data_IF_987725857857
#
_entry.id   IF_987725857857
#
_cell.length_a   1.000
_cell.length_b   1.000
_cell.length_c   1.000
_cell.angle_alpha   90.00
_cell.angle_beta   90.00
_cell.angle_gamma   90.00
#
_symmetry.space_group_name_H-M   'P 1'
#
loop_
_entity.id
_entity.type
_entity.pdbx_description
1 polymer ?
#
# COMPACT_ATOMS: atom_id res chain seq x y z
N UNK A 1 -25.89 -19.44 28.08
CA UNK A 1 -25.58 -18.47 28.97
C UNK A 1 -23.84 -17.84 28.56
N UNK A 2 -23.95 -17.03 27.35
CA UNK A 2 -23.68 -15.88 27.80
C UNK A 2 -22.32 -15.51 28.25
N UNK A 3 -20.92 -15.05 27.75
CA UNK A 3 -20.86 -13.69 26.98
C UNK A 3 -20.58 -13.97 25.54
N UNK A 4 -21.15 -12.70 24.95
CA UNK A 4 -21.05 -12.31 23.60
C UNK A 4 -20.34 -11.55 23.90
N UNK A 5 -18.49 -11.62 23.45
CA UNK A 5 -17.50 -10.75 23.04
C UNK A 5 -18.13 -9.24 22.79
N UNK A 6 -18.13 -8.35 23.70
CA UNK A 6 -18.86 -7.12 23.53
C UNK A 6 -17.90 -6.15 22.85
N UNK A 7 -16.88 -6.46 21.58
CA UNK A 7 -16.08 -5.75 20.69
C UNK A 7 -16.92 -5.64 19.14
N UNK A 8 -18.39 -5.68 19.47
CA UNK A 8 -18.79 -4.77 17.81
C UNK A 8 -19.38 -3.24 17.88
N UNK A 9 -18.33 -2.79 19.15
CA UNK A 9 -18.31 -1.23 19.44
C UNK A 9 -16.77 -0.62 19.26
N UNK A 10 -16.12 -1.08 19.20
CA UNK A 10 -14.91 -1.12 19.26
C UNK A 10 -13.62 -1.10 18.69
N UNK A 11 -14.00 -0.49 17.40
CA UNK A 11 -12.78 -0.49 16.10
C UNK A 11 -12.20 -1.78 15.40
N UNK A 12 -11.05 -1.61 14.96
CA UNK A 12 -10.01 -2.81 14.82
C UNK A 12 -9.65 -3.86 15.63
N UNK A 13 -9.67 -5.32 15.06
CA UNK A 13 -9.18 -5.96 16.14
C UNK A 13 -7.48 -5.91 17.04
N UNK A 14 -7.51 -6.32 18.00
CA UNK A 14 -6.48 -6.28 18.51
C UNK A 14 -4.88 -6.91 17.57
N UNK A 15 -4.01 -5.88 17.43
CA UNK A 15 -2.65 -6.60 16.22
C UNK A 15 -2.18 -7.95 17.61
N UNK A 16 -1.40 -8.70 16.48
CA UNK A 16 -0.92 -8.91 15.18
C UNK A 16 -1.81 -8.91 14.27
N UNK A 17 -2.00 -8.28 13.18
CA UNK A 17 -3.03 -8.61 11.76
C UNK A 17 -2.82 -9.76 11.16
N UNK A 18 -3.85 -10.33 10.52
CA UNK A 18 -3.28 -11.52 10.05
C UNK A 18 -4.07 -11.61 8.58
N UNK A 19 -3.39 -11.15 7.46
CA UNK A 19 -4.19 -11.03 5.81
C UNK A 19 -3.57 -12.09 5.24
N UNK A 20 -5.16 -13.11 4.71
CA UNK A 20 -4.99 -14.29 3.99
C UNK A 20 -5.11 -13.75 2.36
N UNK A 21 -4.55 -14.30 1.75
CA UNK A 21 -5.25 -14.14 0.46
C UNK A 21 -4.22 -14.01 -0.69
N UNK A 22 -4.25 -13.49 -2.27
CA UNK A 22 -3.58 -13.70 -3.44
C UNK A 22 -3.26 -12.42 -3.63
N UNK A 23 -2.24 -11.87 -4.43
CA UNK A 23 -1.66 -10.62 -5.00
C UNK A 23 -0.90 -10.99 -6.16
N UNK A 24 -1.27 -9.98 -6.74
CA UNK A 24 -0.81 -9.95 -8.57
C UNK A 24 -0.29 -8.96 -8.21
N UNK A 25 1.30 -8.61 -8.68
CA UNK A 25 2.33 -7.66 -8.47
C UNK A 25 2.65 -7.09 -10.35
N UNK A 26 2.76 -6.06 -10.33
CA UNK A 26 2.96 -5.66 -11.76
C UNK A 26 3.71 -4.09 -11.20
N UNK A 27 4.83 -4.63 -11.48
CA UNK A 27 5.84 -3.76 -11.82
C UNK A 27 6.79 -3.08 -13.15
N UNK A 28 6.71 -2.08 -13.25
CA UNK A 28 6.78 -0.68 -14.07
C UNK A 28 7.92 0.36 -14.26
N UNK A 29 8.78 0.90 -14.82
CA UNK A 29 9.56 1.75 -14.86
C UNK A 29 8.81 3.28 -14.85
N UNK A 30 8.64 3.71 -14.18
CA UNK A 30 7.99 5.18 -14.11
C UNK A 30 8.84 6.26 -14.28
N UNK A 31 8.70 7.60 -14.78
CA UNK A 31 9.88 8.51 -15.21
C UNK A 31 10.23 9.41 -13.70
N UNK A 32 11.33 9.50 -13.43
CA UNK A 32 11.17 9.89 -11.99
C UNK A 32 10.80 11.43 -11.98
N UNK A 33 10.71 12.31 -12.82
CA UNK A 33 9.46 13.61 -13.07
C UNK A 33 8.54 13.27 -12.27
N UNK A 34 7.57 12.24 -12.69
CA UNK A 34 6.30 11.94 -12.37
C UNK A 34 5.96 11.45 -11.10
N UNK A 35 7.38 11.00 -10.45
CA UNK A 35 7.55 9.95 -9.63
C UNK A 35 7.75 10.68 -8.31
N UNK A 36 8.01 12.20 -8.79
CA UNK A 36 8.83 13.19 -8.16
C UNK A 36 7.73 14.27 -7.47
N UNK A 37 6.73 14.26 -8.63
CA UNK A 37 5.36 15.11 -7.95
C UNK A 37 4.76 14.68 -6.99
N UNK A 38 4.79 13.05 -7.03
CA UNK A 38 4.21 12.68 -5.62
C UNK A 38 5.03 12.29 -4.49
N UNK A 39 6.26 12.35 -4.61
CA UNK A 39 6.85 11.88 -3.41
C UNK A 39 7.36 13.31 -2.54
N UNK A 40 7.40 13.12 -1.49
CA UNK A 40 7.90 14.26 -0.31
C UNK A 40 9.58 14.52 -0.18
N UNK A 41 9.78 15.59 -0.94
CA UNK A 41 11.23 16.54 -1.63
C UNK A 41 12.35 15.96 -0.33
N UNK A 42 11.37 15.78 0.71
CA UNK A 42 12.69 15.21 2.34
C UNK A 42 13.41 13.39 1.75
N UNK A 43 12.64 13.09 0.79
CA UNK A 43 12.99 11.24 0.62
C UNK A 43 13.70 11.16 -0.77
N UNK A 44 14.57 11.14 -0.34
CA UNK A 44 15.71 10.68 -1.64
C UNK A 44 15.31 9.53 -2.82
N UNK A 45 14.88 9.77 -3.76
CA UNK A 45 14.33 9.13 -5.01
C UNK A 45 15.38 8.03 -5.13
N UNK A 46 15.28 6.80 -5.61
CA UNK A 46 15.32 6.13 -6.20
C UNK A 46 15.85 5.95 -7.93
N UNK A 47 16.43 6.52 -8.75
CA UNK A 47 16.28 6.43 -9.82
C UNK A 47 17.46 6.44 -10.54
N UNK A 48 17.57 5.47 -11.95
CA UNK A 48 18.82 5.18 -12.84
C UNK A 48 17.96 5.76 -14.25
N UNK A 49 18.94 6.21 -14.93
CA UNK A 49 18.51 6.91 -16.09
C UNK A 49 17.38 7.31 -16.30
N UNK A 50 16.96 8.46 -15.38
CA UNK A 50 15.86 9.33 -15.20
C UNK A 50 14.25 8.24 -14.84
N UNK A 51 14.41 7.48 -14.34
CA UNK A 51 13.50 6.16 -14.11
C UNK A 51 13.77 5.58 -12.54
N UNK A 52 12.04 5.61 -12.21
CA UNK A 52 12.16 4.78 -10.50
C UNK A 52 11.43 3.55 -11.02
N UNK A 53 11.72 2.61 -9.94
CA UNK A 53 10.85 1.42 -10.09
C UNK A 53 9.64 1.76 -9.12
N UNK A 54 8.37 1.59 -10.29
CA UNK A 54 6.64 1.83 -9.77
C UNK A 54 6.31 0.36 -9.94
N UNK A 55 4.89 0.79 -9.81
CA UNK A 55 4.51 -0.16 -10.24
C UNK A 55 2.62 -0.09 -9.17
N UNK A 56 1.64 -1.35 -8.99
CA UNK A 56 1.06 -1.94 -8.53
C UNK A 56 0.91 -3.38 -7.99
N UNK A 57 0.20 -3.33 -7.09
CA UNK A 57 -0.50 -4.51 -6.24
C UNK A 57 -1.89 -4.49 -6.06
N UNK A 58 -2.35 -5.50 -6.67
CA UNK A 58 -3.76 -5.68 -6.24
C UNK A 58 -3.80 -7.13 -5.63
N UNK A 59 -4.24 -7.01 -4.27
CA UNK A 59 -4.13 -7.42 -3.35
C UNK A 59 -6.05 -8.25 -2.71
N UNK A 60 -6.15 -9.43 -3.49
CA UNK A 60 -7.18 -10.49 -2.85
C UNK A 60 -7.23 -10.77 -1.11
N UNK A 61 -7.64 -10.31 -0.36
CA UNK A 61 -8.11 -10.39 0.95
C UNK A 61 -9.18 -11.79 1.11
N UNK A 62 -9.23 -12.73 1.44
CA UNK A 62 -10.09 -13.52 1.84
C UNK A 62 -9.92 -14.10 2.85
N UNK A 63 -9.40 -13.40 3.73
CA UNK A 63 -9.69 -13.79 5.65
C UNK A 63 -8.50 -12.58 5.92
N UNK A 64 -9.45 -11.56 6.57
CA UNK A 64 -8.80 -10.40 7.45
C UNK A 64 -9.29 -10.16 8.86
N UNK A 65 -8.89 -9.37 9.48
CA UNK A 65 -9.70 -8.69 11.20
C UNK A 65 -10.99 -7.82 10.49
N UNK A 66 -10.60 -7.21 9.29
CA UNK A 66 -11.69 -6.47 8.49
C UNK A 66 -13.10 -6.71 7.61
N UNK A 67 -12.58 -8.17 7.35
CA UNK A 67 -13.34 -8.94 6.63
C UNK A 67 -12.84 -9.25 5.47
N UNK A 68 -13.52 -9.54 4.35
CA UNK A 68 -13.19 -9.84 2.97
C UNK A 68 -13.44 -8.11 2.35
N UNK A 69 -12.01 -7.96 1.68
CA UNK A 69 -11.85 -7.11 0.52
C UNK A 69 -10.71 -7.06 -0.50
N UNK A 70 -10.89 -6.14 -1.75
CA UNK A 70 -9.91 -5.94 -2.50
C UNK A 70 -9.07 -4.75 -2.32
N UNK A 71 -7.43 -4.77 -2.19
CA UNK A 71 -6.50 -3.45 -1.86
C UNK A 71 -6.27 -3.77 -3.12
N UNK A 72 -6.39 -2.18 -3.80
CA UNK A 72 -5.44 -1.51 -5.27
C UNK A 72 -4.22 -0.91 -4.21
N UNK A 73 -3.02 -1.26 -4.25
CA UNK A 73 -1.98 -0.19 -3.78
C UNK A 73 -0.81 0.16 -4.87
N UNK A 74 -0.92 1.29 -5.60
CA UNK A 74 0.00 2.33 -6.66
C UNK A 74 0.89 2.70 -5.62
N UNK A 75 2.51 2.21 -6.36
CA UNK A 75 3.68 2.42 -6.09
C UNK A 75 4.43 3.69 -6.91
N UNK A 76 4.48 5.00 -6.18
CA UNK A 76 4.63 6.02 -7.00
C UNK A 76 6.40 5.94 -7.53
N UNK A 77 7.13 5.10 -6.36
CA UNK A 77 8.56 5.17 -6.84
C UNK A 77 9.46 4.04 -5.61
N UNK A 78 10.43 3.63 -6.01
CA UNK A 78 11.68 3.80 -4.61
C UNK A 78 12.00 4.92 -4.24
N UNK A 79 11.74 4.73 -2.75
CA UNK A 79 12.93 6.13 -1.88
C UNK A 79 13.61 5.28 -0.70
N UNK A 80 14.91 6.21 -0.70
CA UNK A 80 15.91 6.02 0.44
C UNK A 80 15.51 6.19 1.55
N UNK A 81 15.17 5.39 2.25
CA UNK A 81 15.18 5.85 3.83
C UNK A 81 16.20 5.03 4.69
N UNK A 82 17.69 5.79 5.17
CA UNK A 82 18.88 4.86 5.89
C UNK A 82 18.32 4.00 6.92
N UNK A 83 18.41 2.21 7.09
CA UNK A 83 19.59 1.60 6.05
C UNK A 83 18.91 1.30 4.68
N UNK A 84 17.60 1.38 4.43
CA UNK A 84 16.55 0.40 3.72
C UNK A 84 16.00 1.48 2.00
N UNK A 85 16.02 0.63 1.07
CA UNK A 85 15.12 1.19 -0.19
C UNK A 85 13.82 0.89 0.38
N UNK A 86 12.75 2.08 0.27
CA UNK A 86 11.17 1.69 0.75
C UNK A 86 10.43 2.14 -0.69
N UNK A 87 9.59 1.23 -0.72
CA UNK A 87 8.54 1.60 -1.50
C UNK A 87 7.58 2.75 -0.89
N UNK A 88 7.44 4.10 -1.75
CA UNK A 88 6.55 5.06 -1.62
C UNK A 88 5.35 4.80 -2.08
N UNK A 89 4.46 4.36 -0.96
CA UNK A 89 2.96 3.88 -1.86
C UNK A 89 2.10 5.79 -1.99
N UNK A 90 1.68 5.30 -2.72
CA UNK A 90 1.21 6.53 -3.16
C UNK A 90 -0.94 6.29 -3.16
N UNK A 91 -1.44 6.47 -2.07
CA UNK A 91 -2.97 6.56 -2.10
C UNK A 91 -3.50 7.30 -3.30
N UNK A 92 -4.22 7.53 -4.11
CA UNK A 92 -5.31 8.35 -4.33
C UNK A 92 -6.17 8.01 -4.03
N UNK A 93 -6.57 8.73 -2.52
CA UNK A 93 -8.01 9.18 -1.89
C UNK A 93 -8.49 10.65 -2.37
N UNK A 94 -9.63 9.63 -2.80
CA UNK A 94 -11.34 10.51 -2.65
C UNK A 94 -10.85 11.23 -4.44
N UNK A 95 -11.67 9.95 -5.26
CA UNK A 95 -12.50 10.57 -6.25
C UNK A 95 -13.19 9.46 -7.42
N UNK A 96 -13.69 9.02 -7.09
CA UNK A 96 -14.64 8.09 -8.18
C UNK A 96 -14.05 6.30 -8.49
N UNK A 97 -13.66 5.49 -7.65
CA UNK A 97 -13.96 4.02 -8.24
C UNK A 97 -15.77 4.19 -8.18
N UNK A 98 -16.10 4.25 -9.70
CA UNK A 98 -17.37 3.76 -10.61
C UNK A 98 -18.40 2.96 -9.50
#
# INVERSE_FOLDING_TARGET
>A
MGVRDANCLMGYGQPPWIFKGSALYQLHLVKAETARAFIPKELKLVEAFGYTLGGFFLAKYEDSPVGVFDELVVIAGLVWDPPTSCAYVFHPLSSCIV
#
